data_IF_024242170048
#
_entry.id   IF_024242170048
#
_cell.length_a   1.000
_cell.length_b   1.000
_cell.length_c   1.000
_cell.angle_alpha   90.00
_cell.angle_beta   90.00
_cell.angle_gamma   90.00
#
_symmetry.space_group_name_H-M   'P 1'
#
loop_
_entity.id
_entity.type
_entity.pdbx_description
1 polymer ?
#
# COMPACT_ATOMS: atom_id res chain seq x y z
N UNK A 1 3.18 -9.39 -5.65
CA UNK A 1 3.71 -9.40 -4.04
C UNK A 1 2.66 -10.00 -3.28
N UNK A 2 2.84 -10.75 -1.87
CA UNK A 2 2.39 -11.12 -0.83
C UNK A 2 2.25 -10.52 0.31
N UNK A 3 2.99 -9.83 0.73
CA UNK A 3 3.59 -8.56 1.94
C UNK A 3 2.68 -8.09 2.20
N UNK A 4 1.57 -7.27 1.24
CA UNK A 4 0.80 -6.43 1.29
C UNK A 4 -0.78 -6.58 1.18
N UNK A 5 -1.33 -8.14 1.30
CA UNK A 5 -2.39 -8.10 1.89
C UNK A 5 -2.74 -9.86 1.55
N UNK A 6 -3.68 -10.51 1.59
CA UNK A 6 -4.42 -11.47 1.27
C UNK A 6 -3.63 -12.44 -0.52
N UNK A 7 -3.32 -13.58 -0.42
CA UNK A 7 -2.87 -13.79 -1.47
C UNK A 7 -1.46 -13.08 -2.71
N UNK A 8 -1.82 -13.32 -3.60
CA UNK A 8 -0.23 -12.64 -4.86
C UNK A 8 -1.46 -11.40 -5.30
N UNK A 9 -0.83 -10.04 -5.46
CA UNK A 9 -1.35 -9.00 -5.69
C UNK A 9 -0.29 -7.88 -6.60
N UNK A 10 -1.37 -7.51 -7.27
CA UNK A 10 -0.50 -6.52 -7.89
C UNK A 10 -0.72 -5.00 -6.51
N UNK A 11 0.19 -4.08 -7.37
CA UNK A 11 0.03 -2.95 -5.72
C UNK A 11 0.80 -1.76 -6.71
N UNK A 12 -0.31 -1.11 -6.45
CA UNK A 12 -0.55 0.33 -6.49
C UNK A 12 -0.19 1.45 -5.59
N UNK A 13 0.73 2.09 -5.75
CA UNK A 13 1.44 3.02 -4.79
C UNK A 13 1.33 4.51 -5.48
N UNK A 14 0.32 5.11 -4.92
CA UNK A 14 -0.08 6.82 -5.04
C UNK A 14 0.60 7.28 -4.52
N UNK A 15 0.64 8.65 -5.48
CA UNK A 15 2.01 9.55 -5.29
C UNK A 15 0.89 10.85 -4.81
N UNK A 16 1.65 11.50 -3.20
CA UNK A 16 0.72 12.02 -2.49
C UNK A 16 0.50 11.78 -1.26
N UNK A 17 0.51 12.27 0.09
CA UNK A 17 0.16 12.13 1.25
C UNK A 17 0.18 13.49 2.26
N UNK A 18 -0.98 13.82 2.85
CA UNK A 18 -1.22 14.58 3.49
C UNK A 18 -0.97 14.67 4.98
N UNK A 19 -0.36 12.91 5.43
CA UNK A 19 -0.32 12.79 6.56
C UNK A 19 1.16 12.56 7.46
N UNK A 20 2.18 12.86 6.41
CA UNK A 20 3.68 12.77 6.54
C UNK A 20 3.72 12.19 7.94
N UNK A 21 3.96 10.99 8.11
CA UNK A 21 4.02 10.18 9.16
C UNK A 21 5.56 10.34 9.57
N UNK A 22 6.01 10.49 10.95
CA UNK A 22 7.69 10.08 11.76
C UNK A 22 7.56 8.73 10.76
N UNK A 23 8.73 8.40 10.27
CA UNK A 23 9.72 7.59 9.90
C UNK A 23 8.57 6.83 8.99
N UNK A 24 7.90 7.00 8.14
CA UNK A 24 7.00 6.16 7.11
C UNK A 24 8.03 5.10 6.81
N UNK A 25 7.25 4.44 5.96
CA UNK A 25 8.21 3.28 5.30
C UNK A 25 8.59 4.21 4.00
N UNK A 26 7.01 5.13 3.13
CA UNK A 26 7.88 5.05 1.84
C UNK A 26 7.66 6.89 1.81
N UNK A 27 8.22 7.53 2.47
CA UNK A 27 8.47 9.35 2.34
C UNK A 27 8.42 9.53 1.21
N UNK A 28 9.02 9.29 0.09
CA UNK A 28 9.23 10.02 -1.26
C UNK A 28 7.54 9.61 -1.73
N UNK A 29 6.80 8.92 -1.21
CA UNK A 29 5.43 8.90 -1.40
C UNK A 29 4.61 10.52 -1.51
N UNK A 30 5.01 11.50 -0.43
CA UNK A 30 4.46 12.61 0.41
C UNK A 30 4.28 13.40 -0.53
N UNK A 31 4.93 13.90 -1.75
CA UNK A 31 5.41 14.98 -2.47
C UNK A 31 4.46 14.68 -3.46
N UNK A 32 3.38 15.68 -4.07
CA UNK A 32 2.19 15.33 -5.17
C UNK A 32 2.75 15.95 -6.22
N UNK A 33 3.84 16.31 -6.48
CA UNK A 33 4.40 16.73 -7.70
C UNK A 33 5.91 15.68 -7.96
N UNK A 34 5.39 14.45 -7.08
CA UNK A 34 6.48 13.43 -7.64
C UNK A 34 6.00 12.35 -8.25
N UNK A 35 6.02 11.58 -8.91
CA UNK A 35 6.06 10.08 -9.00
C UNK A 35 5.48 10.54 -10.71
N UNK A 36 4.63 9.33 -11.42
CA UNK A 36 4.53 9.50 -12.84
C UNK A 36 2.76 9.77 -12.88
N UNK A 37 2.57 10.32 -13.86
CA UNK A 37 1.18 10.19 -14.12
C UNK A 37 0.94 9.16 -15.28
N UNK A 38 -0.14 8.61 -15.21
CA UNK A 38 -0.59 7.18 -15.33
C UNK A 38 -2.19 6.73 -15.53
N UNK A 39 -2.48 6.84 -17.24
CA UNK A 39 -4.09 6.99 -17.06
C UNK A 39 -4.95 5.50 -16.73
N UNK A 40 -6.09 5.78 -16.24
CA UNK A 40 -7.06 4.97 -15.32
C UNK A 40 -6.83 3.49 -16.64
N UNK A 41 -6.88 4.05 -18.04
CA UNK A 41 -6.90 2.70 -18.78
C UNK A 41 -5.54 1.74 -19.18
N UNK A 42 -4.67 2.60 -19.22
CA UNK A 42 -3.15 2.19 -19.13
C UNK A 42 -2.86 1.11 -18.07
N UNK A 43 -3.06 1.86 -17.09
CA UNK A 43 -3.36 0.86 -15.12
C UNK A 43 -3.97 -0.43 -15.33
N UNK A 44 -5.03 0.05 -15.80
CA UNK A 44 -6.23 -1.30 -15.52
C UNK A 44 -5.58 -2.84 -16.59
N UNK A 45 -5.41 -1.60 -17.89
CA UNK A 45 -4.53 -3.13 -18.72
C UNK A 45 -3.32 -3.40 -17.83
N UNK A 46 -2.33 -2.99 -17.62
CA UNK A 46 -1.25 -3.48 -16.73
C UNK A 46 -1.84 -4.20 -15.94
N UNK A 47 -3.07 -3.70 -14.93
CA UNK A 47 -2.88 -4.66 -13.93
C UNK A 47 -4.21 -5.70 -14.59
N UNK A 48 -4.72 -6.00 -15.54
CA UNK A 48 -4.96 -7.28 -16.22
C UNK A 48 -4.46 -8.16 -16.54
N UNK A 49 -3.14 -7.38 -17.34
CA UNK A 49 -2.17 -8.31 -17.72
C UNK A 49 -1.54 -9.42 -16.63
N UNK A 50 -1.33 -8.78 -15.41
CA UNK A 50 -0.70 -9.72 -14.60
C UNK A 50 -1.15 -11.74 -14.61
N UNK A 51 -0.50 -11.83 -14.71
CA UNK A 51 -0.81 -13.55 -14.61
C UNK A 51 -1.00 -13.68 -12.72
N UNK A 52 -2.17 -14.28 -12.70
CA UNK A 52 -2.03 -15.09 -11.11
C UNK A 52 -2.10 -14.48 -9.78
N UNK A 53 -2.47 -13.28 -10.15
CA UNK A 53 -3.02 -12.30 -8.83
C UNK A 53 -4.42 -12.27 -8.71
N UNK A 54 -4.48 -12.67 -7.29
CA UNK A 54 -6.03 -12.90 -6.65
C UNK A 54 -6.56 -11.22 -6.29
N UNK A 55 -5.54 -10.37 -6.20
CA UNK A 55 -6.56 -9.25 -6.16
C UNK A 55 -5.15 -7.95 -6.07
N UNK A 56 -6.18 -6.79 -5.84
CA UNK A 56 -5.17 -5.56 -5.95
C UNK A 56 -5.09 -5.09 -4.53
N UNK A 57 -3.72 -4.02 -4.57
CA UNK A 57 -3.64 -3.53 -3.59
C UNK A 57 -3.49 -1.99 -3.71
N UNK A 58 -3.78 -0.94 -2.77
CA UNK A 58 -3.82 0.33 -2.94
C UNK A 58 -3.00 1.16 -1.51
N UNK A 59 -1.73 1.52 -1.89
CA UNK A 59 -0.70 1.71 -1.02
C UNK A 59 -0.21 2.97 -1.52
N UNK A 60 1.15 3.29 -1.00
CA UNK A 60 1.91 4.42 -1.94
C UNK A 60 1.82 5.51 -0.53
N UNK A 61 1.34 6.51 -0.71
CA UNK A 61 0.84 7.81 -0.73
C UNK A 61 -0.18 7.86 0.08
N UNK A 62 -1.59 8.59 0.09
CA UNK A 62 -2.70 8.19 0.78
C UNK A 62 -4.00 7.99 -0.58
N UNK A 63 -4.05 6.96 -0.58
CA UNK A 63 -4.75 6.31 -1.79
C UNK A 63 -6.53 7.37 -1.97
N UNK A 64 -7.01 7.53 -0.33
CA UNK A 64 -8.21 8.35 -0.43
C UNK A 64 -8.20 9.43 -1.13
N UNK A 65 -6.93 10.12 -0.89
CA UNK A 65 -6.89 11.45 -1.26
C UNK A 65 -6.46 11.45 -3.18
N UNK A 66 -6.79 10.27 -3.62
CA UNK A 66 -6.85 9.80 -5.52
C UNK A 66 -7.97 9.36 -5.41
N UNK A 67 -9.06 9.17 -4.48
CA UNK A 67 -10.70 8.05 -4.44
C UNK A 67 -11.04 8.28 -6.37
N UNK A 68 -11.12 9.86 -6.88
CA UNK A 68 -11.68 9.90 -7.90
C UNK A 68 -11.33 9.47 -8.94
N UNK A 69 -10.27 9.14 -8.98
CA UNK A 69 -9.23 8.46 -9.97
C UNK A 69 -9.55 6.52 -10.00
N UNK A 70 -9.22 6.51 -8.59
CA UNK A 70 -9.17 4.93 -8.03
C UNK A 70 -10.24 4.66 -8.28
N UNK A 71 -11.26 4.89 -8.16
CA UNK A 71 -12.62 4.44 -7.99
C UNK A 71 -13.30 3.52 -9.78
N UNK A 72 -12.63 4.52 -10.67
CA UNK A 72 -12.94 3.94 -12.09
C UNK A 72 -11.87 2.57 -12.50
N UNK A 73 -10.78 2.84 -12.04
CA UNK A 73 -9.87 1.31 -12.25
C UNK A 73 -10.40 0.54 -11.77
N UNK A 74 -10.73 0.74 -10.49
CA UNK A 74 -10.63 -0.60 -9.55
C UNK A 74 -12.42 -1.26 -10.42
N UNK A 75 -13.37 -0.33 -10.41
CA UNK A 75 -14.26 -0.80 -11.50
C UNK A 75 -14.14 -1.69 -12.40
N UNK A 76 -12.70 -1.14 -13.67
CA UNK A 76 -12.84 -1.42 -14.82
C UNK A 76 -11.97 -2.80 -14.67
N UNK A 77 -10.93 -2.93 -13.55
CA UNK A 77 -10.69 -4.54 -13.54
C UNK A 77 -11.55 -5.53 -12.67
N UNK A 78 -12.40 -4.82 -11.62
CA UNK A 78 -12.95 -5.97 -11.11
C UNK A 78 -14.02 -6.24 -11.73
N UNK A 79 -15.11 -5.78 -12.73
CA UNK A 79 -15.79 -6.00 -13.80
C UNK A 79 -15.58 -7.45 -14.60
N UNK A 80 -14.05 -7.17 -15.23
CA UNK A 80 -13.04 -8.04 -16.23
C UNK A 80 -12.48 -8.92 -15.87
N UNK A 81 -12.26 -9.25 -13.99
CA UNK A 81 -11.40 -10.15 -13.32
C UNK A 81 -12.30 -9.94 -11.96
N UNK A 82 -12.57 -11.05 -11.18
CA UNK A 82 -12.60 -11.34 -9.89
C UNK A 82 -11.35 -10.74 -9.25
N UNK A 83 -11.05 -10.12 -8.39
CA UNK A 83 -9.83 -9.35 -7.78
C UNK A 83 -10.32 -8.54 -6.68
N UNK A 84 -9.41 -9.08 -4.88
CA UNK A 84 -10.16 -8.95 -3.93
C UNK A 84 -9.61 -7.24 -3.88
N UNK A 85 -9.61 -6.56 -3.44
CA UNK A 85 -9.48 -5.37 -2.91
C UNK A 85 -9.23 -5.13 -1.70
N UNK A 86 -7.82 -4.41 -1.64
CA UNK A 86 -6.84 -4.14 -0.80
C UNK A 86 -6.59 -2.65 -0.44
N UNK A 87 -7.07 -1.79 0.83
CA UNK A 87 -6.29 -0.59 0.74
C UNK A 87 -5.88 0.12 1.90
N UNK A 88 -4.85 0.19 1.80
CA UNK A 88 -4.20 1.07 3.11
C UNK A 88 -4.43 2.71 3.08
N UNK A 89 -5.16 3.09 4.07
CA UNK A 89 -5.02 5.01 4.56
C UNK A 89 -4.69 5.23 5.52
N UNK A 90 -4.33 6.75 5.79
CA UNK A 90 -4.37 7.02 6.79
C UNK A 90 -5.83 7.75 7.75
N UNK A 91 -6.64 7.66 7.03
CA UNK A 91 -7.87 8.36 7.44
C UNK A 91 -8.34 6.74 8.16
N UNK A 92 -9.36 7.25 9.23
CA UNK A 92 -9.68 6.21 10.06
C UNK A 92 -11.21 5.69 9.25
N UNK A 93 -12.04 4.47 9.17
CA UNK A 93 -13.12 4.16 8.76
C UNK A 93 -14.53 5.40 8.98
N UNK A 94 -14.55 5.50 10.46
CA UNK A 94 -15.39 6.37 10.88
C UNK A 94 -15.17 7.64 10.10
N UNK A 95 -14.40 8.48 9.97
CA UNK A 95 -14.22 9.23 9.63
C UNK A 95 -13.96 9.28 7.94
N UNK A 96 -13.87 8.16 7.27
CA UNK A 96 -14.53 8.23 5.68
C UNK A 96 -15.75 8.20 5.56
N UNK A 97 -16.47 7.08 6.33
CA UNK A 97 -17.82 7.13 6.54
C UNK A 97 -18.68 8.28 6.81
N UNK A 98 -18.35 9.17 7.78
CA UNK A 98 -19.01 10.28 8.58
C UNK A 98 -18.82 11.06 8.16
N UNK A 99 -17.76 11.42 7.47
CA UNK A 99 -16.90 13.13 6.78
C UNK A 99 -16.00 12.61 5.64
N UNK A 100 -16.10 11.50 5.28
CA UNK A 100 -15.21 11.58 3.38
C UNK A 100 -16.12 11.84 2.49
N UNK A 101 -15.55 12.12 1.07
CA UNK A 101 -15.91 12.98 0.11
C UNK A 101 -16.98 12.09 -0.19
N UNK A 102 -17.80 12.07 -1.41
CA UNK A 102 -18.37 11.50 -2.17
C UNK A 102 -17.68 10.08 -3.08
N UNK A 103 -16.54 10.77 -3.38
CA UNK A 103 -15.55 9.86 -4.21
C UNK A 103 -14.89 8.80 -3.06
N UNK A 104 -14.51 9.55 -1.71
CA UNK A 104 -14.01 8.05 -0.62
C UNK A 104 -14.96 7.52 -0.22
N UNK A 105 -16.39 7.91 -0.14
CA UNK A 105 -17.50 6.63 0.25
C UNK A 105 -17.59 6.13 -0.56
N UNK A 106 -17.63 6.36 -1.82
CA UNK A 106 -17.91 5.14 -3.56
C UNK A 106 -16.61 4.60 -3.18
N UNK A 107 -15.29 4.75 -3.00
CA UNK A 107 -14.15 4.09 -3.31
C UNK A 107 -14.15 2.97 -1.95
N UNK A 108 -14.53 3.17 -0.74
CA UNK A 108 -14.69 2.57 0.28
C UNK A 108 -16.00 1.52 0.13
N UNK A 109 -16.87 1.54 -0.66
CA UNK A 109 -17.58 0.33 -1.09
C UNK A 109 -17.04 -0.57 -2.14
N UNK A 110 -15.83 -0.24 -2.62
CA UNK A 110 -15.05 -1.34 -3.53
C UNK A 110 -14.38 -1.78 -2.96
N UNK A 111 -13.92 -1.52 -1.47
CA UNK A 111 -12.65 -2.47 -0.72
C UNK A 111 -13.46 -3.22 0.15
N UNK A 112 -12.68 -4.45 0.15
CA UNK A 112 -13.25 -5.66 0.60
C UNK A 112 -12.35 -6.01 2.18
N UNK A 113 -11.06 -5.16 2.12
CA UNK A 113 -10.05 -5.32 3.27
C UNK A 113 -9.24 -3.85 3.46
N UNK A 114 -10.04 -3.42 4.29
CA UNK A 114 -9.38 -1.84 4.74
C UNK A 114 -8.50 -1.86 5.83
N UNK A 115 -7.18 -1.50 5.85
CA UNK A 115 -6.00 -1.18 7.10
C UNK A 115 -6.20 0.30 6.87
N UNK A 116 -6.69 1.18 8.18
CA UNK A 116 -7.15 2.19 8.02
C UNK A 116 -6.00 2.81 9.40
N UNK A 117 -6.10 4.18 9.51
CA UNK A 117 -5.41 4.72 10.78
C UNK A 117 -3.63 4.75 10.34
N UNK A 118 -3.27 6.20 10.57
CA UNK A 118 -1.77 6.35 10.12
C UNK A 118 -0.89 5.79 11.02
N UNK A 119 0.46 5.55 10.72
CA UNK A 119 1.32 4.77 11.25
C UNK A 119 2.08 6.06 12.23
N UNK A 120 1.52 5.35 13.51
CA UNK A 120 2.26 5.89 14.70
C UNK A 120 3.88 5.36 15.18
N UNK A 121 5.09 5.57 15.41
CA UNK A 121 6.22 5.39 15.10
C UNK A 121 6.61 4.61 17.02
N UNK A 122 5.86 5.68 17.76
CA UNK A 122 5.82 4.98 19.39
C UNK A 122 4.94 3.96 19.44
N UNK A 123 4.18 3.43 18.63
CA UNK A 123 3.35 2.57 19.00
C UNK A 123 3.57 1.19 17.61
N UNK A 124 4.78 1.02 16.85
CA UNK A 124 5.02 0.32 16.35
C UNK A 124 4.73 -1.47 16.59
N UNK A 125 4.61 -1.93 15.92
CA UNK A 125 4.81 -3.36 16.66
C UNK A 125 4.74 -4.68 15.31
N UNK A 126 4.74 -5.32 15.59
CA UNK A 126 5.22 -6.93 14.67
C UNK A 126 3.73 -7.60 14.53
N UNK A 127 3.10 -6.51 13.31
CA UNK A 127 1.58 -6.99 13.30
C UNK A 127 1.26 -7.50 11.96
N UNK A 128 0.69 -7.79 11.57
CA UNK A 128 0.06 -8.34 10.24
C UNK A 128 -0.23 -7.81 8.98
N UNK A 129 0.34 -7.32 7.92
CA UNK A 129 0.11 -6.08 7.35
C UNK A 129 -0.11 -4.44 8.24
N UNK A 130 0.23 -4.22 9.09
CA UNK A 130 0.37 -3.15 9.91
C UNK A 130 1.50 -2.81 10.80
N UNK A 131 2.15 -1.71 10.36
CA UNK A 131 2.94 -0.87 10.90
C UNK A 131 3.06 -0.47 12.75
N UNK A 132 1.61 -0.48 12.83
CA UNK A 132 1.68 0.26 14.76
C UNK A 132 0.42 -0.35 15.00
N UNK A 133 -0.03 -0.32 16.52
CA UNK A 133 -1.17 -1.06 16.98
C UNK A 133 -2.49 0.11 16.88
N UNK A 134 -2.04 1.06 16.78
CA UNK A 134 -3.38 1.55 16.62
C UNK A 134 -4.36 1.60 14.88
N UNK A 135 -3.27 0.51 13.87
CA UNK A 135 -4.07 0.22 12.74
C UNK A 135 -4.83 -0.77 12.98
N UNK A 136 -5.90 -0.66 11.86
CA UNK A 136 -6.70 -2.24 12.38
C UNK A 136 -7.08 -2.40 10.52
N UNK A 137 -7.59 -4.15 10.85
CA UNK A 137 -7.55 -4.59 9.53
C UNK A 137 -9.25 -4.93 9.62
N UNK A 138 -9.60 -4.21 8.59
CA UNK A 138 -11.41 -3.99 8.90
C UNK A 138 -11.95 -4.53 7.30
N UNK A 139 -12.91 -6.02 7.52
CA UNK A 139 -13.67 -6.48 6.47
C UNK A 139 -14.64 -5.91 5.94
N UNK A 140 -14.54 -5.25 5.13
CA UNK A 140 -15.93 -4.42 4.49
C UNK A 140 -16.67 -5.35 3.93
N UNK A 141 -16.29 -6.47 2.96
CA UNK A 141 -17.03 -7.82 2.36
C UNK A 141 -16.59 -8.41 2.99
N UNK A 142 -17.36 -10.06 2.78
CA UNK A 142 -17.33 -11.50 3.06
C UNK A 142 -15.53 -11.89 2.15
N UNK A 143 -15.29 -11.08 1.87
CA UNK A 143 -13.71 -11.87 0.67
C UNK A 143 -12.86 -12.47 1.83
N UNK A 144 -12.47 -11.25 2.38
CA UNK A 144 -11.65 -11.83 3.65
C UNK A 144 -12.05 -11.97 5.35
N UNK A 145 -13.26 -12.15 5.48
CA UNK A 145 -14.03 -12.44 6.95
C UNK A 145 -13.24 -13.73 7.48
N UNK A 146 -13.29 -14.89 6.68
CA UNK A 146 -12.64 -16.41 7.22
C UNK A 146 -11.35 -16.11 7.44
N UNK A 147 -10.53 -15.14 6.50
CA UNK A 147 -9.40 -15.45 6.63
C UNK A 147 -8.95 -14.27 8.13
N UNK A 148 -9.14 -13.37 8.48
CA UNK A 148 -9.06 -12.80 9.30
C UNK A 148 -9.53 -13.15 10.20
N UNK A 149 -11.01 -13.59 10.51
CA UNK A 149 -11.52 -14.42 11.89
C UNK A 149 -10.87 -15.80 12.54
N UNK A 150 -10.30 -16.44 11.40
CA UNK A 150 -9.20 -17.35 11.38
C UNK A 150 -8.10 -17.26 12.30
N UNK A 151 -7.74 -15.77 12.12
CA UNK A 151 -5.87 -15.66 12.39
C UNK A 151 -5.84 -15.98 13.57
N UNK A 152 -5.01 -16.62 14.02
CA UNK A 152 -4.44 -16.55 15.62
C UNK A 152 -3.67 -15.51 15.82
N UNK A 153 -3.51 -15.07 17.14
CA UNK A 153 -2.72 -14.54 17.94
C UNK A 153 -0.94 -14.69 17.20
N UNK A 154 -0.75 -16.05 17.41
CA UNK A 154 0.62 -16.37 17.16
C UNK A 154 1.56 -16.16 15.47
N UNK A 155 0.02 -16.13 14.68
CA UNK A 155 0.22 -15.54 13.07
C UNK A 155 -0.07 -14.07 12.50
N UNK A 156 -0.39 -13.26 13.35
CA UNK A 156 -0.54 -12.06 13.63
C UNK A 156 0.92 -11.47 14.15
N UNK A 157 1.82 -11.43 12.86
CA UNK A 157 3.14 -10.87 12.42
C UNK A 157 3.18 -10.26 11.16
N UNK A 158 4.19 -9.66 11.02
CA UNK A 158 4.46 -9.09 9.94
C UNK A 158 4.44 -10.28 8.75
N UNK A 159 4.41 -9.80 7.13
CA UNK A 159 4.49 -11.06 6.57
C UNK A 159 5.85 -10.81 5.55
N UNK A 160 6.70 -10.00 6.14
CA UNK A 160 8.13 -9.81 5.94
C UNK A 160 8.13 -8.37 4.80
N UNK A 161 8.90 -8.27 3.92
CA UNK A 161 9.46 -7.69 3.66
C UNK A 161 9.93 -8.59 2.16
N UNK A 162 9.28 -8.03 0.77
CA UNK A 162 9.79 -8.38 -0.67
C UNK A 162 10.29 -7.98 -1.45
N UNK A 163 11.90 -8.11 -1.87
CA UNK A 163 12.78 -6.93 -2.81
C UNK A 163 12.73 -7.12 -4.15
N UNK A 164 13.04 -6.40 -4.98
CA UNK A 164 12.46 -6.32 -6.46
C UNK A 164 13.87 -5.54 -6.93
N UNK A 165 14.33 -5.80 -7.94
CA UNK A 165 14.94 -5.17 -8.90
C UNK A 165 14.59 -5.38 -10.13
N UNK A 166 14.46 -3.92 -10.16
CA UNK A 166 14.55 -3.62 -12.04
C UNK A 166 15.90 -3.95 -13.19
N UNK A 167 14.85 -3.90 -14.48
CA UNK A 167 16.45 -4.23 -15.37
C UNK A 167 17.58 -3.58 -15.42
N UNK A 168 17.63 -2.38 -14.85
CA UNK A 168 18.72 -1.61 -14.78
C UNK A 168 19.63 -1.79 -12.99
N UNK A 169 18.98 -2.78 -12.54
CA UNK A 169 19.87 -2.96 -11.15
C UNK A 169 19.60 -2.04 -9.70
N UNK A 170 18.22 -1.34 -9.99
CA UNK A 170 17.84 -0.67 -8.99
C UNK A 170 16.74 -1.31 -8.38
N UNK A 171 17.15 -1.37 -7.03
CA UNK A 171 16.65 -2.17 -5.92
C UNK A 171 15.46 -1.62 -5.03
N UNK A 172 14.41 -2.06 -5.20
CA UNK A 172 13.29 -1.70 -4.42
C UNK A 172 12.64 -2.67 -3.66
N UNK A 173 11.89 -2.44 -2.07
CA UNK A 173 11.14 -3.22 -1.33
C UNK A 173 9.81 -2.68 -1.07
N UNK A 174 9.10 -3.74 -0.78
CA UNK A 174 7.81 -3.28 0.19
C UNK A 174 7.45 -4.45 1.22
N UNK A 175 6.20 -3.54 1.83
CA UNK A 175 5.63 -4.44 3.12
C UNK A 175 5.56 -3.93 4.15
N UNK A 176 5.53 -4.76 5.46
CA UNK A 176 5.45 -3.67 6.82
C UNK A 176 6.60 -4.51 7.32
N UNK A 177 7.77 -3.77 7.83
CA UNK A 177 8.86 -4.29 8.76
C UNK A 177 8.81 -4.15 10.02
N UNK A 178 9.18 -5.57 10.64
CA UNK A 178 8.98 -5.82 12.18
C UNK A 178 9.93 -4.63 13.35
N UNK A 179 10.58 -3.74 12.83
CA UNK A 179 10.62 -3.11 13.34
C UNK A 179 10.75 -1.63 13.15
N UNK A 180 10.83 -0.84 14.03
CA UNK A 180 10.76 0.46 13.26
C UNK A 180 12.75 0.93 12.43
N UNK A 181 12.74 1.61 12.25
CA UNK A 181 13.91 2.30 11.70
C UNK A 181 14.86 1.25 10.54
N UNK A 182 13.70 0.73 9.88
CA UNK A 182 14.24 -0.58 9.16
C UNK A 182 14.98 0.14 7.70
N UNK A 183 14.05 0.97 7.66
CA UNK A 183 14.27 1.87 5.94
C UNK A 183 15.82 2.62 6.42
N UNK A 184 16.16 2.80 7.18
CA UNK A 184 17.68 4.16 7.75
C UNK A 184 18.61 2.93 7.51
N UNK A 185 18.37 1.65 8.85
CA UNK A 185 18.77 0.67 8.95
C UNK A 185 19.54 0.22 7.58
N UNK A 186 18.44 -0.03 6.98
CA UNK A 186 18.80 -1.07 5.24
C UNK A 186 19.80 -0.03 4.76
N UNK A 187 19.42 1.21 4.20
CA UNK A 187 20.42 2.17 3.50
C UNK A 187 21.51 2.32 3.86
N UNK A 188 22.08 2.44 5.51
CA UNK A 188 22.82 2.89 6.03
C UNK A 188 23.65 1.50 5.58
N UNK A 189 23.09 -0.03 5.17
CA UNK A 189 23.95 -1.11 4.90
C UNK A 189 24.36 -1.15 3.77
N UNK A 190 22.90 -0.81 2.52
CA UNK A 190 23.29 -0.41 1.63
C UNK A 190 24.49 0.29 1.04
N UNK A 191 24.70 1.40 1.58
CA UNK A 191 25.63 2.40 1.64
C UNK A 191 27.03 1.76 1.40
N UNK A 192 27.04 0.99 3.02
CA UNK A 192 28.28 0.10 3.25
C UNK A 192 28.95 -0.22 1.72
N UNK A 193 27.75 -1.13 1.00
CA UNK A 193 28.18 -1.68 0.12
C UNK A 193 28.65 -0.90 -1.61
N UNK A 194 28.39 0.60 -1.36
CA UNK A 194 28.28 1.55 -2.41
C UNK A 194 27.06 1.19 -3.65
N UNK A 195 26.04 1.18 -2.62
CA UNK A 195 24.36 0.75 -3.22
C UNK A 195 23.66 2.23 -2.70
N UNK A 196 23.21 3.34 -3.58
CA UNK A 196 22.21 4.31 -3.04
C UNK A 196 20.77 3.48 -2.80
N UNK A 197 20.03 3.97 -2.10
CA UNK A 197 18.69 3.49 -2.28
C UNK A 197 17.83 5.16 -2.74
N UNK A 198 18.56 5.79 -2.72
CA UNK A 198 17.79 7.31 -3.18
C UNK A 198 18.26 7.23 -4.84
N UNK A 199 16.78 7.64 -5.20
CA UNK A 199 16.89 7.75 -6.96
C UNK A 199 17.51 9.42 -6.90
N UNK A 200 18.52 9.45 -6.70
CA UNK A 200 18.91 10.85 -7.37
C UNK A 200 17.88 11.03 -8.88
N UNK A 201 17.68 12.45 -8.81
CA UNK A 201 16.99 12.79 -9.33
C UNK A 201 18.17 12.85 -10.69
N UNK A 202 18.40 12.11 -11.26
CA UNK A 202 19.17 11.85 -12.86
C UNK A 202 18.34 12.94 -13.60
N UNK A 203 18.19 14.65 -13.90
CA UNK A 203 17.73 15.06 -14.49
C UNK A 203 18.17 16.16 -14.71
N UNK A 204 19.36 16.84 -14.88
CA UNK A 204 19.98 18.31 -15.36
C UNK A 204 21.66 17.66 -16.36
N UNK A 205 21.12 17.16 -16.98
CA UNK A 205 22.41 17.65 -17.90
C UNK A 205 22.12 17.28 -19.71
#
# INVERSE_FOLDING_TARGET
MTVLGPGRRAVIWVQGCPFACRNCIVPESWDTEGGEQVSVEELADWILAQPDIEGLTLSGGEPMAQAGALLPLIKQVTERRDLGVVCYTGYTHEHLRGHGTLEQQQLLQQIDLLIDGVYLEQRHADLLWRGSANQRLICLSERYRETLTTLKAEADRSAGIEFFMDRRGAVAFAGVPKQPGFREEFAARMAHFGIGLDREKEGER
#
